data_IF_388349266874
#
_entry.id   IF_388349266874
#
_cell.length_a   1.000
_cell.length_b   1.000
_cell.length_c   1.000
_cell.angle_alpha   90.00
_cell.angle_beta   90.00
_cell.angle_gamma   90.00
#
_symmetry.space_group_name_H-M   'P 1'
#
loop_
_entity.id
_entity.type
_entity.pdbx_description
1 polymer ?
#
# COMPACT_ATOMS: atom_id res chain seq x y z
N UNK A 1 -12.35 8.87 -1.45
CA UNK A 1 -11.48 8.29 -2.77
C UNK A 1 -10.50 9.45 -3.11
N UNK A 2 -9.54 9.78 -3.38
CA UNK A 2 -9.04 10.68 -3.99
C UNK A 2 -9.31 10.09 -5.86
N UNK A 3 -9.54 11.07 -6.61
CA UNK A 3 -9.99 10.93 -7.97
C UNK A 3 -8.57 10.50 -8.38
N UNK A 4 -7.49 10.40 -8.89
CA UNK A 4 -6.18 10.08 -8.94
C UNK A 4 -5.88 8.41 -8.73
N UNK A 5 -6.40 7.57 -7.60
CA UNK A 5 -6.50 6.52 -7.45
C UNK A 5 -7.78 5.54 -8.27
N UNK A 6 -8.70 6.16 -8.53
CA UNK A 6 -10.11 5.71 -9.57
C UNK A 6 -9.61 5.67 -10.55
N UNK A 7 -8.54 6.60 -10.94
CA UNK A 7 -8.50 6.71 -12.32
C UNK A 7 -6.98 5.39 -12.65
N UNK A 8 -6.63 5.85 -11.80
CA UNK A 8 -5.67 4.72 -11.97
C UNK A 8 -5.91 2.97 -11.66
N UNK A 9 -6.70 2.92 -11.46
CA UNK A 9 -7.89 1.34 -10.73
C UNK A 9 -8.41 1.60 -12.37
N UNK A 10 -9.44 2.06 -12.96
CA UNK A 10 -9.69 2.48 -14.36
C UNK A 10 -8.99 2.28 -15.77
N UNK A 11 -7.55 2.40 -15.32
CA UNK A 11 -6.90 2.14 -16.21
C UNK A 11 -6.13 0.95 -16.48
N UNK A 12 -6.00 0.34 -15.03
CA UNK A 12 -6.04 -1.53 -15.17
C UNK A 12 -7.19 -1.86 -15.54
N UNK A 13 -8.30 -1.71 -15.22
CA UNK A 13 -9.57 -2.13 -15.94
C UNK A 13 -9.29 -1.91 -17.44
N UNK A 14 -9.18 -0.80 -18.42
CA UNK A 14 -8.80 -0.74 -19.06
C UNK A 14 -7.69 -1.55 -20.19
N UNK A 15 -6.62 -1.87 -19.29
CA UNK A 15 -6.00 -2.72 -19.71
C UNK A 15 -6.03 -3.99 -20.18
N UNK A 16 -6.90 -4.20 -18.90
CA UNK A 16 -6.60 -6.30 -18.97
C UNK A 16 -8.15 -6.34 -18.54
N UNK A 17 -9.29 -5.55 -18.86
CA UNK A 17 -10.69 -6.24 -18.64
C UNK A 17 -11.17 -5.99 -17.25
N UNK A 18 -12.54 -5.27 -17.17
CA UNK A 18 -13.17 -4.83 -16.06
C UNK A 18 -12.99 -6.27 -15.18
N UNK A 19 -13.43 -7.37 -15.79
CA UNK A 19 -13.84 -8.63 -15.02
C UNK A 19 -11.96 -8.93 -14.47
N UNK A 20 -11.34 -9.02 -15.28
CA UNK A 20 -9.77 -9.74 -14.59
C UNK A 20 -9.42 -8.96 -13.88
N UNK A 21 -9.77 -7.01 -13.36
CA UNK A 21 -9.25 -6.59 -12.79
C UNK A 21 -10.05 -6.61 -11.28
N UNK A 22 -11.58 -7.29 -11.32
CA UNK A 22 -12.21 -7.32 -10.20
C UNK A 22 -11.34 -8.18 -9.61
N UNK A 23 -11.44 -9.39 -10.00
CA UNK A 23 -10.68 -10.82 -9.60
C UNK A 23 -9.09 -10.64 -9.06
N UNK A 24 -7.89 -9.60 -10.00
CA UNK A 24 -6.94 -9.20 -9.34
C UNK A 24 -7.10 -8.21 -7.57
N UNK A 25 -8.34 -7.23 -7.98
CA UNK A 25 -8.33 -6.81 -6.46
C UNK A 25 -8.75 -7.27 -5.89
N UNK A 26 -9.95 -8.51 -6.02
CA UNK A 26 -10.67 -9.17 -4.99
C UNK A 26 -9.13 -9.96 -4.02
N UNK A 27 -8.53 -10.88 -5.35
CA UNK A 27 -7.03 -11.19 -4.80
C UNK A 27 -6.14 -10.34 -3.87
N UNK A 28 -5.77 -9.33 -4.37
CA UNK A 28 -4.62 -8.26 -3.77
C UNK A 28 -5.47 -7.85 -2.58
N UNK A 29 -6.33 -7.49 -2.36
CA UNK A 29 -6.87 -6.92 -1.42
C UNK A 29 -6.86 -7.51 0.26
N UNK A 30 -6.80 -8.56 0.49
CA UNK A 30 -6.22 -9.21 1.66
C UNK A 30 -4.72 -9.34 2.20
N UNK A 31 -4.07 -9.66 0.76
CA UNK A 31 -2.54 -9.09 0.98
C UNK A 31 -2.07 -7.88 0.74
N UNK A 32 -2.99 -6.76 0.67
CA UNK A 32 -2.14 -5.74 1.27
C UNK A 32 -2.91 -5.23 2.92
N UNK A 33 -4.04 -5.58 3.00
CA UNK A 33 -4.29 -5.39 4.48
C UNK A 33 -3.02 -6.61 5.30
N UNK A 34 -2.37 -7.94 5.02
CA UNK A 34 -1.71 -8.72 5.25
C UNK A 34 -0.39 -7.42 5.62
N UNK A 35 0.03 -7.16 4.47
CA UNK A 35 1.44 -6.00 4.30
C UNK A 35 1.01 -4.82 5.13
N UNK A 36 0.40 -4.51 5.17
CA UNK A 36 0.20 -3.59 6.70
C UNK A 36 0.33 -3.66 7.68
N UNK A 37 -0.21 -4.57 8.32
CA UNK A 37 -0.08 -5.39 9.47
C UNK A 37 1.00 -5.84 9.83
N UNK A 38 1.85 -6.80 8.66
CA UNK A 38 3.04 -7.12 8.88
C UNK A 38 4.52 -5.81 9.13
N UNK A 39 3.98 -5.01 8.17
CA UNK A 39 5.07 -3.84 8.04
C UNK A 39 4.88 -2.96 9.91
N UNK A 40 3.30 -2.59 10.24
CA UNK A 40 2.99 -2.45 11.59
C UNK A 40 3.83 -2.86 12.90
N UNK A 41 3.36 -4.10 12.24
CA UNK A 41 4.47 -5.25 13.31
C UNK A 41 5.67 -5.27 13.81
N UNK A 42 6.86 -5.18 12.48
CA UNK A 42 8.05 -5.00 12.34
C UNK A 42 8.47 -3.62 13.00
N UNK A 43 7.53 -2.53 12.20
CA UNK A 43 7.99 -1.03 13.07
C UNK A 43 8.03 -1.17 14.14
N UNK A 44 7.08 -1.91 14.80
CA UNK A 44 7.10 -1.81 16.66
C UNK A 44 7.37 -2.39 16.94
N UNK A 45 8.50 -3.56 16.70
CA UNK A 45 9.41 -4.77 17.25
C UNK A 45 10.84 -3.80 16.71
N UNK A 46 10.82 -3.38 16.22
CA UNK A 46 12.20 -2.45 15.47
C UNK A 46 12.72 -3.61 15.11
N UNK A 47 12.00 -4.90 14.18
CA UNK A 47 13.01 -5.35 13.16
C UNK A 47 12.82 -5.44 11.88
N UNK A 48 13.76 -4.14 11.95
CA UNK A 48 14.51 -3.51 10.31
C UNK A 48 14.49 -4.44 9.10
N UNK A 49 15.50 -5.53 9.54
CA UNK A 49 15.43 -6.62 8.19
C UNK A 49 14.08 -6.78 7.89
N UNK A 50 13.27 -7.45 8.53
CA UNK A 50 12.19 -7.44 8.08
C UNK A 50 11.34 -6.66 7.71
N UNK A 51 11.35 -5.46 8.11
CA UNK A 51 10.42 -4.57 7.83
C UNK A 51 10.81 -3.84 6.65
N UNK A 52 12.33 -3.71 6.07
CA UNK A 52 12.88 -3.27 4.93
C UNK A 52 12.63 -4.54 3.79
N UNK A 53 12.42 -5.52 4.27
CA UNK A 53 11.99 -6.91 3.53
C UNK A 53 10.49 -6.22 2.78
N UNK A 54 9.54 -6.83 4.03
CA UNK A 54 7.93 -6.51 3.32
C UNK A 54 7.91 -5.08 2.91
N UNK A 55 8.57 -4.18 2.97
CA UNK A 55 8.63 -2.86 2.08
C UNK A 55 8.90 -3.05 0.98
N UNK A 56 9.92 -3.43 0.62
CA UNK A 56 10.15 -3.96 -0.71
C UNK A 56 9.55 -4.35 -1.47
N UNK A 57 8.63 -5.70 -1.34
CA UNK A 57 7.75 -6.32 -1.83
C UNK A 57 6.45 -5.78 -2.14
N UNK A 58 5.97 -4.73 -1.29
CA UNK A 58 5.44 -4.29 -1.15
C UNK A 58 5.16 -2.67 -2.02
N UNK A 59 6.14 -2.19 -2.65
CA UNK A 59 5.92 -1.14 -3.86
C UNK A 59 5.91 -1.38 -5.04
N UNK A 60 5.81 -2.69 -5.50
CA UNK A 60 5.17 -3.67 -7.05
C UNK A 60 3.74 -3.21 -6.66
N UNK A 61 2.85 -3.82 -5.29
CA UNK A 61 1.79 -4.07 -5.69
C UNK A 61 0.66 -2.22 -5.24
N UNK A 62 1.42 -1.74 -4.70
CA UNK A 62 0.90 -0.32 -4.07
C UNK A 62 0.82 1.01 -5.45
N UNK A 63 2.01 0.29 -6.60
CA UNK A 63 1.89 1.26 -7.78
C UNK A 63 0.51 1.23 -8.94
N UNK A 64 0.14 -0.16 -8.75
CA UNK A 64 -1.29 -0.80 -9.60
C UNK A 64 -2.33 0.26 -8.65
N UNK A 65 -2.42 0.68 -7.51
CA UNK A 65 -3.24 1.20 -6.82
C UNK A 65 -3.52 2.74 -6.94
N UNK A 66 -2.02 3.69 -7.87
CA UNK A 66 -2.07 4.90 -7.70
C UNK A 66 -2.14 5.43 -6.44
N UNK A 67 -1.22 5.11 -5.55
CA UNK A 67 -0.59 5.66 -4.25
C UNK A 67 1.00 5.96 -4.23
N UNK A 68 0.91 7.19 -4.83
CA UNK A 68 2.34 8.02 -4.94
C UNK A 68 3.09 8.00 -3.45
N UNK A 69 2.37 8.39 -2.35
CA UNK A 69 2.58 8.89 -1.64
C UNK A 69 3.04 7.67 -0.39
N UNK A 70 2.72 6.95 -0.37
CA UNK A 70 2.60 4.98 -0.34
C UNK A 70 3.79 4.57 -0.76
N UNK A 71 4.39 4.77 -1.96
CA UNK A 71 5.51 4.49 -2.76
C UNK A 71 6.76 4.85 -1.95
N UNK A 72 6.42 6.36 -1.51
CA UNK A 72 7.57 6.92 -1.26
C UNK A 72 7.91 6.63 0.27
N UNK A 73 6.84 6.48 1.41
CA UNK A 73 6.66 5.78 2.49
C UNK A 73 7.36 4.26 2.48
N UNK A 74 7.49 3.17 1.43
CA UNK A 74 7.78 1.92 1.35
C UNK A 74 9.52 2.49 0.73
N UNK A 75 9.79 3.51 0.51
CA UNK A 75 11.04 3.56 0.14
C UNK A 75 11.54 4.18 0.80
N UNK A 76 11.27 4.98 1.69
CA UNK A 76 12.09 5.48 2.98
C UNK A 76 12.17 4.59 4.10
N UNK A 77 11.55 3.34 3.62
CA UNK A 77 11.70 2.37 5.21
C UNK A 77 13.28 2.09 5.30
N UNK A 78 13.94 2.13 3.92
CA UNK A 78 15.42 1.67 4.25
C UNK A 78 16.71 2.85 4.96
N UNK A 79 15.80 3.89 5.61
CA UNK A 79 16.64 4.39 5.80
C UNK A 79 15.89 4.63 7.34
N UNK A 80 14.91 4.21 7.97
CA UNK A 80 14.03 4.03 8.87
C UNK A 80 15.04 3.78 10.13
N UNK A 81 15.81 3.19 10.57
CA UNK A 81 16.82 2.74 11.34
C UNK A 81 17.70 3.89 11.99
N UNK A 82 18.01 5.13 11.26
CA UNK A 82 18.95 6.34 11.32
C UNK A 82 17.85 7.27 12.52
N UNK A 83 18.99 8.01 13.29
CA UNK A 83 18.76 8.64 14.52
C UNK A 83 17.40 9.79 14.13
N UNK A 84 17.20 9.92 13.07
CA UNK A 84 16.81 11.52 12.07
C UNK A 84 15.11 11.16 12.16
N UNK A 85 14.91 9.82 12.25
CA UNK A 85 13.34 9.67 12.37
C UNK A 85 12.51 9.61 12.92
N UNK A 86 11.33 10.74 13.06
CA UNK A 86 10.24 10.40 13.64
C UNK A 86 9.33 8.73 13.57
N UNK A 87 9.99 8.26 14.06
CA UNK A 87 9.04 6.63 13.94
C UNK A 87 7.41 7.08 14.26
N UNK A 88 6.88 7.45 15.06
CA UNK A 88 5.68 7.93 15.52
C UNK A 88 4.48 8.52 14.21
N UNK A 89 5.53 9.43 13.81
CA UNK A 89 4.88 10.33 12.65
C UNK A 89 4.94 9.31 11.35
N UNK A 90 5.79 8.47 11.38
CA UNK A 90 6.21 7.36 10.00
C UNK A 90 5.47 6.19 9.97
N UNK A 91 4.87 6.00 11.53
CA UNK A 91 3.79 4.65 11.05
C UNK A 91 2.72 5.52 11.09
N UNK A 92 2.33 6.44 11.80
CA UNK A 92 0.78 7.36 11.38
C UNK A 92 0.59 7.64 9.88
N UNK A 93 1.78 7.55 9.43
CA UNK A 93 1.67 7.71 7.84
C UNK A 93 1.27 7.29 7.05
N UNK A 94 2.39 6.42 7.49
CA UNK A 94 2.50 4.52 6.65
C UNK A 94 0.81 4.21 6.87
N UNK A 95 0.67 4.02 8.04
CA UNK A 95 -0.67 3.10 8.26
C UNK A 95 -2.23 3.93 7.72
N UNK A 96 -2.30 5.42 7.38
CA UNK A 96 -3.14 6.32 6.80
C UNK A 96 -3.08 5.93 5.57
N UNK A 97 -2.12 5.92 4.68
CA UNK A 97 -1.82 5.76 3.12
C UNK A 97 -2.22 4.56 2.78
N UNK A 98 -2.20 3.07 3.48
CA UNK A 98 -2.63 1.84 3.39
C UNK A 98 -3.97 2.06 3.63
N UNK A 99 -4.62 2.41 4.76
CA UNK A 99 -6.17 2.61 5.10
C UNK A 99 -6.62 3.46 3.50
N UNK A 100 -5.96 4.21 2.89
CA UNK A 100 -6.37 4.95 1.52
C UNK A 100 -6.34 4.17 0.85
N UNK A 101 -5.97 3.54 0.65
CA UNK A 101 -5.78 2.40 -0.45
C UNK A 101 -6.13 1.49 -0.06
N UNK A 102 -6.50 0.58 1.09
CA UNK A 102 -7.47 -0.41 1.02
C UNK A 102 -9.24 0.17 1.04
N UNK A 103 -9.46 1.20 1.10
CA UNK A 103 -11.02 1.96 0.74
C UNK A 103 -10.98 2.18 -0.33
N UNK A 104 -9.58 2.73 -1.06
CA UNK A 104 -9.68 2.62 -2.24
C UNK A 104 -10.50 1.54 -3.11
N UNK A 105 -9.49 0.30 -3.18
CA UNK A 105 -10.13 -0.57 -3.39
C UNK A 105 -11.46 -1.33 -3.14
N UNK A 106 -12.09 -1.26 -1.88
CA UNK A 106 -13.20 -1.66 -1.45
C UNK A 106 -13.77 -0.76 -2.16
N UNK A 107 -13.89 0.50 -2.20
CA UNK A 107 -15.16 1.16 -2.97
C UNK A 107 -15.21 1.45 -4.58
N UNK A 108 -13.61 0.42 -5.07
CA UNK A 108 -13.75 0.70 -6.33
C UNK A 108 -14.45 -0.78 -6.84
N UNK A 109 -14.34 -1.86 -5.82
CA UNK A 109 -14.69 -3.23 -5.71
C UNK A 109 -16.55 -3.41 -5.50
N UNK A 110 -16.88 -2.07 -4.78
CA UNK A 110 -18.28 -1.92 -4.41
C UNK A 110 -18.88 -1.28 -6.05
N UNK A 111 -18.22 -0.52 -6.73
CA UNK A 111 -18.76 0.11 -7.89
C UNK A 111 -19.23 -0.44 -9.13
N UNK A 112 -18.40 -1.84 -8.63
CA UNK A 112 -18.44 -3.14 -10.21
C UNK A 112 -18.68 -4.01 -9.68
#
# INVERSE_FOLDING_TARGET
MSNKMFAAMGAVAMQIGEKETIELFQFALPIVIERQHALEQHLRAKEWAEFKQFAHKSIGSVRIYGSERLEVLLRQAHDIDNDGVDLLAYQQELSKEFEAVIDGIREWLAAH
#
